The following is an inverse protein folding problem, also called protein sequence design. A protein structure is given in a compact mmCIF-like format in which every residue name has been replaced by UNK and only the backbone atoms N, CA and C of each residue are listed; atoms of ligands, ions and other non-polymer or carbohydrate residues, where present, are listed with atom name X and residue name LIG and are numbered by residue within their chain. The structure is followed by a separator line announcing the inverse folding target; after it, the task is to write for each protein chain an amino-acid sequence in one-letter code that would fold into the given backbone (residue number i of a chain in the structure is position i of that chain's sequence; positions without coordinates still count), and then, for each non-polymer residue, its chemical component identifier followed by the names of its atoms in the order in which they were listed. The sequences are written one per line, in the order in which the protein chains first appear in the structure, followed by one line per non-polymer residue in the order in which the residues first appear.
data_IF_732131828168
#
_entry.id   IF_732131828168
#
_cell.length_a   1.000
_cell.length_b   1.000
_cell.length_c   1.000
_cell.angle_alpha   90.00
_cell.angle_beta   90.00
_cell.angle_gamma   90.00
#
_symmetry.space_group_name_H-M   'P 1'
#
loop_
_entity.id
_entity.type
_entity.pdbx_description
1 polymer ?
#
# COMPACT_ATOMS: atom_id res chain seq x y z
N UNK A 1 57.83 -24.55 65.18
CA UNK A 1 58.41 -24.16 63.68
C UNK A 1 57.84 -24.68 63.10
N UNK A 2 56.66 -23.46 62.17
CA UNK A 2 56.19 -23.71 60.44
C UNK A 2 54.90 -24.54 60.40
N UNK A 3 54.32 -23.85 60.13
CA UNK A 3 52.71 -24.31 59.57
C UNK A 3 52.65 -23.39 58.35
N UNK A 4 53.14 -24.23 57.41
CA UNK A 4 52.69 -24.02 55.97
C UNK A 4 51.56 -23.92 55.60
N UNK A 5 50.56 -22.41 55.55
CA UNK A 5 49.23 -22.52 55.38
C UNK A 5 49.58 -22.36 53.27
N UNK A 6 49.37 -23.33 52.62
CA UNK A 6 49.06 -23.11 50.80
C UNK A 6 47.58 -22.30 50.63
N UNK A 7 47.95 -21.16 50.59
CA UNK A 7 47.03 -20.11 49.75
C UNK A 7 46.58 -20.43 48.42
N UNK A 8 46.20 -21.18 47.93
CA UNK A 8 45.44 -21.42 46.38
C UNK A 8 44.95 -20.24 45.88
N UNK A 9 45.52 -19.34 45.24
CA UNK A 9 45.19 -18.34 44.66
C UNK A 9 44.54 -19.04 43.05
N UNK A 10 43.12 -18.86 43.08
CA UNK A 10 42.16 -19.15 41.84
C UNK A 10 42.48 -17.96 41.05
N UNK A 11 43.32 -17.86 39.84
CA UNK A 11 43.16 -16.82 39.07
C UNK A 11 42.03 -17.53 38.16
N UNK A 12 40.99 -16.36 37.97
CA UNK A 12 39.82 -15.87 37.13
C UNK A 12 40.59 -15.89 35.83
N UNK A 13 39.87 -16.91 34.31
CA UNK A 13 40.71 -16.58 33.61
C UNK A 13 40.03 -15.26 32.88
N UNK A 14 41.04 -14.36 32.38
CA UNK A 14 40.73 -13.92 31.21
C UNK A 14 39.53 -13.65 30.49
N UNK A 15 38.26 -13.07 29.91
CA UNK A 15 37.10 -13.44 29.52
C UNK A 15 37.31 -13.56 28.10
N UNK A 16 38.57 -13.15 27.03
CA UNK A 16 38.94 -13.22 25.85
C UNK A 16 39.18 -14.87 25.91
N UNK A 17 39.79 -15.39 26.66
CA UNK A 17 40.32 -16.77 26.63
C UNK A 17 39.84 -18.21 26.54
N UNK A 18 38.48 -18.07 27.30
CA UNK A 18 37.49 -19.10 27.50
C UNK A 18 36.81 -19.38 26.10
N UNK A 19 36.37 -18.55 25.70
CA UNK A 19 35.64 -18.21 24.13
C UNK A 19 36.74 -18.81 23.52
N UNK A 20 37.46 -18.35 22.65
CA UNK A 20 38.33 -19.16 21.84
C UNK A 20 39.06 -20.33 22.22
N UNK A 21 39.20 -20.45 23.32
CA UNK A 21 39.48 -21.75 23.91
C UNK A 21 38.17 -22.96 23.67
N UNK A 22 37.05 -22.95 23.86
CA UNK A 22 35.46 -23.44 23.12
C UNK A 22 35.83 -23.48 21.99
N UNK A 23 35.81 -22.31 21.07
CA UNK A 23 35.87 -22.31 19.70
C UNK A 23 36.99 -23.23 18.70
N UNK A 24 38.27 -23.06 19.48
CA UNK A 24 38.93 -24.24 18.99
C UNK A 24 38.69 -25.77 19.65
N UNK A 25 38.04 -25.97 20.47
CA UNK A 25 37.23 -27.64 21.01
C UNK A 25 36.34 -27.74 19.98
N UNK A 26 35.34 -26.67 19.98
CA UNK A 26 34.30 -27.10 19.09
C UNK A 26 34.92 -27.35 17.52
N UNK A 27 35.50 -26.69 17.27
CA UNK A 27 36.50 -26.68 15.64
C UNK A 27 37.11 -28.18 15.39
N UNK A 28 37.58 -28.96 16.62
CA UNK A 28 38.44 -29.74 16.52
C UNK A 28 37.31 -31.10 16.92
N UNK A 29 36.58 -30.74 17.52
CA UNK A 29 35.34 -31.91 18.11
C UNK A 29 34.35 -32.22 17.03
N UNK A 30 34.09 -31.10 16.37
CA UNK A 30 32.73 -30.69 15.85
C UNK A 30 32.97 -30.18 14.90
N UNK A 31 33.92 -30.60 14.07
CA UNK A 31 34.16 -29.78 12.75
C UNK A 31 33.27 -29.17 11.72
N UNK A 32 32.50 -30.10 11.55
CA UNK A 32 30.91 -30.20 10.44
C UNK A 32 29.54 -29.04 11.19
N UNK A 33 29.66 -29.10 12.31
CA UNK A 33 28.54 -28.37 13.12
C UNK A 33 29.14 -26.78 13.14
N UNK A 34 30.53 -26.47 13.09
CA UNK A 34 30.69 -25.25 13.28
C UNK A 34 31.12 -24.80 11.95
N UNK A 35 31.32 -25.39 10.80
CA UNK A 35 31.64 -24.96 9.30
C UNK A 35 29.85 -24.59 9.31
N UNK A 36 28.78 -25.78 9.96
CA UNK A 36 26.84 -25.36 9.35
C UNK A 36 27.11 -23.73 10.63
N UNK A 37 27.63 -23.85 11.28
CA UNK A 37 27.49 -22.45 12.45
C UNK A 37 27.60 -21.15 11.47
N UNK A 38 28.86 -21.21 10.64
CA UNK A 38 29.84 -20.30 9.82
C UNK A 38 28.64 -19.98 8.96
N UNK A 39 28.61 -21.09 8.06
CA UNK A 39 27.52 -20.90 7.10
C UNK A 39 26.28 -20.47 7.53
N UNK A 40 25.69 -20.48 8.69
CA UNK A 40 24.56 -19.77 8.75
C UNK A 40 24.82 -18.41 9.54
N UNK A 41 25.64 -18.34 10.02
CA UNK A 41 26.24 -16.71 10.49
C UNK A 41 26.45 -15.79 9.57
N UNK A 42 27.38 -16.73 8.23
CA UNK A 42 27.43 -16.12 7.10
C UNK A 42 25.79 -15.49 5.67
N UNK A 43 25.38 -16.24 5.89
CA UNK A 43 23.57 -16.32 5.43
C UNK A 43 23.05 -15.18 6.51
N UNK A 44 23.16 -15.22 7.22
CA UNK A 44 22.44 -13.90 8.11
C UNK A 44 23.09 -13.01 7.99
N UNK A 45 24.26 -12.55 7.92
CA UNK A 45 25.48 -11.68 7.62
C UNK A 45 25.01 -11.41 6.15
N UNK A 46 24.42 -11.96 4.86
CA UNK A 46 24.77 -11.97 3.64
C UNK A 46 22.85 -11.34 3.72
N UNK A 47 22.02 -11.44 4.19
CA UNK A 47 20.30 -11.26 4.27
C UNK A 47 20.60 -9.64 5.31
N UNK A 48 21.23 -9.97 5.82
CA UNK A 48 21.67 -8.27 6.88
C UNK A 48 21.91 -7.40 5.64
N UNK A 49 23.17 -7.55 5.13
CA UNK A 49 23.56 -6.48 4.18
C UNK A 49 22.46 -6.28 2.39
N UNK A 50 21.84 -7.34 2.36
CA UNK A 50 21.22 -7.46 1.22
C UNK A 50 20.10 -6.57 1.72
N UNK A 51 19.35 -6.67 2.90
CA UNK A 51 18.23 -5.80 3.61
C UNK A 51 18.68 -4.13 3.73
N UNK A 52 19.89 -3.87 4.24
CA UNK A 52 20.16 -2.72 3.91
C UNK A 52 20.53 -1.88 2.86
N UNK A 53 21.14 -2.98 2.21
CA UNK A 53 21.51 -2.50 -0.03
C UNK A 53 19.67 -1.89 -0.24
N UNK A 54 18.99 -3.10 -0.41
CA UNK A 54 17.71 -2.45 -0.60
C UNK A 54 17.16 -1.48 0.27
N UNK A 55 16.90 -1.36 1.41
CA UNK A 55 16.48 0.17 2.24
C UNK A 55 17.20 1.22 1.79
N UNK A 56 18.85 1.34 1.05
CA UNK A 56 19.84 2.49 0.61
C UNK A 56 18.77 2.83 -0.72
N UNK A 57 18.36 1.47 -2.05
CA UNK A 57 17.84 2.24 -3.05
C UNK A 57 16.13 2.25 -3.03
N UNK A 58 15.53 1.53 -2.27
CA UNK A 58 14.40 2.75 -1.80
C UNK A 58 14.70 3.88 -1.40
N UNK A 59 15.54 4.55 -0.59
CA UNK A 59 15.90 5.80 0.09
C UNK A 59 16.54 6.39 -1.02
N UNK A 60 17.35 5.71 -2.27
CA UNK A 60 17.40 6.44 -3.62
C UNK A 60 16.50 6.82 -4.25
N UNK A 61 15.52 5.97 -4.84
CA UNK A 61 14.30 6.14 -5.38
C UNK A 61 13.09 7.49 -4.72
N UNK A 62 13.48 7.05 -3.83
CA UNK A 62 12.55 7.95 -3.03
C UNK A 62 13.37 9.54 -2.97
N UNK A 63 15.10 9.86 -2.82
CA UNK A 63 15.02 11.20 -3.02
C UNK A 63 15.61 11.53 -4.06
N UNK A 64 16.25 10.69 -5.11
CA UNK A 64 16.54 10.96 -6.88
C UNK A 64 16.05 10.33 -7.64
N UNK A 65 15.62 11.11 -9.14
CA UNK A 65 14.50 10.87 -9.71
C UNK A 65 14.87 9.77 -10.92
N UNK A 66 14.37 8.39 -11.02
CA UNK A 66 13.57 8.02 -12.35
C UNK A 66 14.01 6.64 -12.35
N UNK A 67 13.22 5.61 -11.91
CA UNK A 67 13.07 3.81 -11.84
C UNK A 67 14.39 3.95 -12.90
N UNK A 68 14.15 4.02 -14.26
CA UNK A 68 15.05 3.91 -15.65
C UNK A 68 16.59 4.35 -15.32
N UNK A 69 17.12 5.18 -14.16
CA UNK A 69 18.45 5.59 -13.85
C UNK A 69 19.24 3.96 -13.24
N UNK A 70 18.30 3.48 -12.76
CA UNK A 70 18.98 1.87 -11.88
C UNK A 70 19.53 1.28 -12.73
N UNK A 71 20.61 0.34 -12.37
CA UNK A 71 20.95 -0.62 -13.24
C UNK A 71 20.34 -1.82 -12.75
N UNK A 72 20.21 -3.14 -14.15
CA UNK A 72 19.50 -4.05 -13.48
C UNK A 72 19.77 -5.04 -12.23
N UNK A 73 21.25 -4.58 -11.55
CA UNK A 73 21.97 -5.51 -10.47
C UNK A 73 20.61 -4.54 -9.25
N UNK A 74 20.65 -3.46 -9.30
CA UNK A 74 19.88 -2.64 -8.60
C UNK A 74 18.53 -2.96 -8.43
N UNK A 75 17.50 -3.01 -9.62
CA UNK A 75 16.78 -3.40 -9.37
C UNK A 75 16.43 -4.78 -9.27
N UNK A 76 17.10 -6.04 -9.73
CA UNK A 76 17.64 -7.39 -8.91
C UNK A 76 17.49 -7.17 -7.12
N UNK A 77 18.50 -6.20 -6.71
CA UNK A 77 18.28 -6.14 -5.60
C UNK A 77 17.40 -5.99 -4.74
N UNK A 78 16.29 -5.13 -5.37
CA UNK A 78 14.92 -4.62 -4.79
C UNK A 78 13.90 -5.40 -4.94
N UNK A 79 13.80 -6.59 -5.84
CA UNK A 79 12.83 -7.37 -6.18
C UNK A 79 11.96 -7.42 -7.55
N UNK A 80 12.92 -5.85 -8.09
CA UNK A 80 12.35 -5.59 -9.18
C UNK A 80 12.26 -6.18 -10.92
N UNK A 81 12.14 -6.60 -12.04
CA UNK A 81 12.18 -7.19 -13.00
C UNK A 81 12.04 -5.89 -13.63
N UNK A 82 12.66 -5.02 -15.05
CA UNK A 82 12.12 -4.45 -16.08
C UNK A 82 11.44 -5.10 -17.10
N UNK A 83 10.32 -4.50 -17.27
CA UNK A 83 9.47 -5.75 -18.48
C UNK A 83 10.04 -4.94 -19.47
N UNK A 84 9.15 -3.67 -19.73
CA UNK A 84 9.41 -2.75 -20.83
C UNK A 84 9.81 -1.52 -20.57
N UNK A 85 9.92 -0.56 -21.32
CA UNK A 85 10.06 0.95 -21.04
C UNK A 85 9.61 1.23 -19.83
N UNK A 86 8.50 1.43 -19.41
CA UNK A 86 7.18 2.10 -18.56
C UNK A 86 7.37 1.17 -17.30
N UNK A 87 7.36 0.05 -17.24
CA UNK A 87 6.66 -0.97 -16.35
C UNK A 87 7.39 -2.07 -15.71
N UNK A 88 6.83 -2.96 -14.72
CA UNK A 88 8.32 -3.28 -13.60
C UNK A 88 7.06 -4.41 -13.34
N UNK A 89 7.96 -5.46 -13.12
CA UNK A 89 7.27 -6.55 -12.50
C UNK A 89 8.03 -6.66 -10.95
N UNK A 90 7.30 -6.98 -10.22
CA UNK A 90 7.85 -7.36 -8.51
C UNK A 90 6.79 -8.89 -8.16
N UNK A 91 7.81 -9.86 -8.00
CA UNK A 91 6.88 -11.20 -7.20
C UNK A 91 6.50 -10.83 -6.18
N UNK A 92 5.36 -11.45 -5.93
CA UNK A 92 4.54 -11.52 -4.75
C UNK A 92 5.11 -12.59 -3.68
N UNK A 93 5.12 -12.71 -2.77
CA UNK A 93 6.02 -13.51 -2.07
C UNK A 93 5.27 -13.31 -0.44
N UNK A 94 4.84 -12.27 -0.15
CA UNK A 94 3.27 -12.11 0.60
C UNK A 94 2.09 -11.21 0.30
N UNK A 95 1.18 -12.61 0.54
CA UNK A 95 -0.02 -12.85 0.09
C UNK A 95 -0.95 -12.23 1.09
N UNK A 96 -2.20 -11.45 0.43
CA UNK A 96 -3.64 -11.58 2.05
C UNK A 96 -4.30 -12.26 1.98
N UNK A 97 -4.47 -13.26 1.22
CA UNK A 97 -5.38 -14.57 1.21
C UNK A 97 -4.97 -15.40 0.87
N UNK A 98 -5.27 -16.49 2.12
CA UNK A 98 -5.06 -18.07 1.63
C UNK A 98 -5.39 -18.76 -0.01
N UNK A 99 -6.56 -18.49 -0.30
CA UNK A 99 -6.99 -18.90 -1.62
C UNK A 99 -6.53 -18.26 -2.70
N UNK A 100 -5.94 -18.82 -3.52
CA UNK A 100 -5.83 -18.09 -5.05
C UNK A 100 -6.37 -17.81 -6.25
N UNK A 101 -6.23 -17.06 -7.07
CA UNK A 101 -7.25 -16.93 -8.08
C UNK A 101 -6.22 -17.84 -8.80
N UNK A 102 -7.79 -18.54 -10.00
CA UNK A 102 -7.13 -19.27 -11.25
C UNK A 102 -6.04 -18.37 -12.06
N UNK A 103 -5.31 -19.67 -12.93
CA UNK A 103 -4.76 -18.87 -13.98
C UNK A 103 -5.16 -17.93 -15.00
N UNK A 104 -5.16 -17.02 -15.55
CA UNK A 104 -5.73 -16.10 -16.36
C UNK A 104 -6.26 -14.60 -15.74
N UNK A 105 -6.49 -14.63 -14.32
CA UNK A 105 -6.95 -13.82 -13.68
C UNK A 105 -5.96 -12.76 -13.08
N UNK A 106 -6.44 -11.62 -12.03
CA UNK A 106 -5.55 -10.90 -11.64
C UNK A 106 -6.74 -10.08 -10.84
N UNK A 107 -5.67 -8.87 -10.08
CA UNK A 107 -6.39 -8.18 -9.12
C UNK A 107 -6.19 -6.96 -10.18
N UNK A 108 -6.92 -5.44 -9.75
CA UNK A 108 -6.90 -4.37 -9.59
C UNK A 108 -7.13 -3.34 -8.70
N UNK A 109 -6.63 -1.95 -8.58
CA UNK A 109 -7.47 -1.03 -7.62
C UNK A 109 -6.71 -1.43 -6.31
N UNK A 110 -7.48 -1.50 -5.74
CA UNK A 110 -6.96 -1.66 -3.83
C UNK A 110 -6.49 -3.05 -3.35
N UNK A 111 -7.12 -4.32 -4.33
CA UNK A 111 -6.27 -5.67 -4.23
C UNK A 111 -4.49 -5.36 -4.85
N UNK A 112 -4.68 -4.69 -5.82
CA UNK A 112 -3.34 -4.99 -6.45
C UNK A 112 -2.37 -3.93 -5.83
N UNK A 113 -2.44 -2.80 -5.11
CA UNK A 113 -1.90 -2.09 -4.24
C UNK A 113 -1.85 -2.81 -2.75
N UNK A 114 -2.38 -3.27 -2.58
CA UNK A 114 -2.27 -4.11 -1.05
C UNK A 114 -1.27 -4.93 -1.44
N UNK A 115 -1.27 -5.78 -2.37
CA UNK A 115 0.14 -6.38 -2.79
C UNK A 115 1.44 -6.18 -3.05
N UNK A 116 1.58 -4.99 -3.77
CA UNK A 116 2.28 -3.59 -3.70
C UNK A 116 3.28 -3.44 -3.03
N UNK A 117 2.15 -2.53 -1.84
CA UNK A 117 2.73 -2.21 -0.36
C UNK A 117 3.28 -3.54 0.56
N UNK A 118 2.82 -4.74 0.30
CA UNK A 118 3.19 -5.90 1.06
C UNK A 118 4.71 -6.35 0.56
N UNK A 119 5.05 -6.36 -0.95
CA UNK A 119 5.64 -7.19 -1.60
C UNK A 119 7.21 -6.07 -1.56
N UNK A 120 6.59 -4.51 -1.65
CA UNK A 120 7.83 -3.36 -1.23
C UNK A 120 8.37 -3.56 0.60
N UNK A 121 7.31 -4.48 1.09
CA UNK A 121 7.71 -3.88 2.44
C UNK A 121 7.22 -2.97 3.20
N UNK A 122 6.64 -1.87 2.76
CA UNK A 122 6.09 -0.75 3.03
C UNK A 122 5.13 -0.66 3.79
N UNK A 123 3.94 -1.82 4.10
CA UNK A 123 2.88 -2.07 4.79
C UNK A 123 2.47 -3.58 4.45
N UNK A 124 3.45 -4.32 5.20
CA UNK A 124 3.30 -5.49 5.19
C UNK A 124 2.10 -6.22 5.93
N UNK A 125 0.83 -5.39 7.00
CA UNK A 125 -0.16 -6.04 6.61
C UNK A 125 -1.50 -5.60 6.07
N UNK A 126 -1.13 -5.12 4.75
CA UNK A 126 -2.11 -3.68 4.29
C UNK A 126 -3.28 -4.92 3.65
N UNK A 127 -4.46 -4.32 3.99
CA UNK A 127 -5.34 -5.15 3.56
C UNK A 127 -6.65 -4.62 2.24
N UNK A 128 -6.71 -5.08 1.51
CA UNK A 128 -7.67 -4.58 0.80
C UNK A 128 -9.03 -4.30 1.31
N UNK A 129 -10.04 -3.26 1.12
CA UNK A 129 -11.16 -3.07 1.76
C UNK A 129 -12.61 -4.08 0.42
N UNK A 130 -12.36 -4.11 -0.88
CA UNK A 130 -12.88 -4.60 -1.92
C UNK A 130 -11.96 -5.46 -2.56
N UNK A 131 -12.17 -6.71 -3.15
CA UNK A 131 -10.93 -7.42 -4.06
C UNK A 131 -12.24 -7.37 -5.43
N UNK A 132 -11.32 -6.59 -6.54
CA UNK A 132 -11.89 -6.16 -7.61
C UNK A 132 -10.92 -7.60 -8.50
N UNK A 133 -11.64 -7.65 -9.35
CA UNK A 133 -11.13 -8.78 -10.25
C UNK A 133 -11.01 -8.64 -11.57
N UNK A 134 -10.04 -9.22 -12.25
CA UNK A 134 -10.00 -8.78 -14.18
C UNK A 134 -9.66 -9.66 -14.34
N UNK A 135 -10.14 -10.12 -15.66
CA UNK A 135 -9.72 -11.26 -16.59
C UNK A 135 -8.32 -11.09 -17.16
N UNK A 136 -7.52 -11.36 -17.54
CA UNK A 136 -5.98 -10.88 -18.40
C UNK A 136 -5.72 -11.76 -19.59
N UNK A 137 -6.84 -12.85 -19.75
CA UNK A 137 -6.68 -13.62 -21.00
C UNK A 137 -8.31 -12.82 -21.66
N UNK A 138 -8.11 -13.19 -23.16
CA UNK A 138 -9.03 -12.92 -24.19
C UNK A 138 -10.44 -14.08 -23.79
N UNK A 139 -10.05 -15.18 -23.71
CA UNK A 139 -11.19 -15.77 -23.66
C UNK A 139 -11.18 -16.51 -21.84
N UNK A 140 -12.30 -16.60 -21.49
CA UNK A 140 -12.74 -17.57 -19.99
C UNK A 140 -11.64 -18.59 -20.02
N UNK A 141 -10.84 -18.85 -19.25
CA UNK A 141 -10.02 -19.84 -19.04
C UNK A 141 -10.68 -21.58 -18.29
N UNK A 142 -11.75 -21.18 -17.98
CA UNK A 142 -13.15 -22.59 -17.66
C UNK A 142 -13.89 -21.64 -17.90
N UNK A 143 -15.25 -22.42 -18.72
CA UNK A 143 -16.63 -21.64 -18.46
C UNK A 143 -17.16 -21.25 -17.51
N UNK A 144 -18.23 -20.11 -17.66
CA UNK A 144 -18.42 -20.05 -15.93
C UNK A 144 -17.83 -18.96 -15.11
N UNK A 145 -16.62 -18.91 -15.22
CA UNK A 145 -15.92 -19.03 -13.99
C UNK A 145 -15.63 -17.15 -13.91
N UNK A 146 -15.90 -16.16 -14.69
CA UNK A 146 -16.07 -14.91 -14.63
C UNK A 146 -17.12 -14.83 -13.77
N UNK A 147 -18.37 -15.85 -13.70
CA UNK A 147 -19.62 -15.49 -12.94
C UNK A 147 -19.26 -16.04 -11.29
N UNK A 148 -18.59 -17.03 -11.48
CA UNK A 148 -18.24 -17.67 -9.89
C UNK A 148 -17.34 -16.93 -9.32
N UNK A 149 -16.28 -16.50 -9.90
CA UNK A 149 -15.18 -15.57 -9.32
C UNK A 149 -16.19 -13.92 -8.96
N UNK A 150 -16.92 -13.48 -9.72
CA UNK A 150 -17.74 -12.19 -9.58
C UNK A 150 -18.85 -12.57 -8.61
N UNK A 151 -19.34 -13.56 -8.37
CA UNK A 151 -20.25 -14.05 -7.05
C UNK A 151 -19.38 -14.04 -5.89
N UNK A 152 -17.95 -14.64 -5.97
CA UNK A 152 -17.36 -14.89 -4.78
C UNK A 152 -16.84 -13.32 -3.77
N UNK A 153 -16.36 -12.67 -4.84
CA UNK A 153 -15.67 -11.55 -4.48
C UNK A 153 -16.11 -9.99 -4.79
N UNK A 154 -17.42 -10.43 -6.21
CA UNK A 154 -17.53 -8.96 -5.84
C UNK A 154 -19.41 -8.97 -5.95
N UNK A 155 -19.57 -9.53 -5.38
CA UNK A 155 -21.33 -9.83 -5.18
C UNK A 155 -21.96 -8.60 -5.39
N UNK A 156 -21.85 -7.50 -4.94
CA UNK A 156 -22.65 -6.31 -5.52
C UNK A 156 -22.77 -5.81 -6.78
N UNK A 157 -21.33 -5.84 -7.38
CA UNK A 157 -21.69 -5.42 -8.54
C UNK A 157 -22.33 -6.61 -9.53
N UNK A 158 -21.68 -7.87 -8.67
CA UNK A 158 -22.83 -8.94 -9.80
C UNK A 158 -24.07 -9.16 -10.14
N UNK A 159 -25.05 -8.20 -8.69
CA UNK A 159 -26.06 -8.53 -8.18
C UNK A 159 -26.76 -6.65 -9.36
N UNK A 160 -25.77 -6.18 -9.71
CA UNK A 160 -25.84 -5.19 -10.28
C UNK A 160 -26.07 -5.07 -12.06
N UNK A 161 -25.35 -6.81 -12.25
CA UNK A 161 -25.15 -6.98 -13.56
C UNK A 161 -23.64 -6.75 -14.16
N UNK A 162 -22.93 -5.88 -13.38
CA UNK A 162 -21.42 -5.93 -13.48
C UNK A 162 -20.64 -7.13 -13.03
N UNK A 163 -19.57 -7.72 -13.86
CA UNK A 163 -18.40 -8.59 -13.91
C UNK A 163 -17.34 -8.62 -13.68
N UNK A 164 -16.46 -9.83 -13.95
CA UNK A 164 -15.42 -9.67 -14.25
C UNK A 164 -15.15 -8.67 -15.08
N UNK A 165 -14.03 -7.72 -15.33
CA UNK A 165 -13.91 -6.99 -16.52
C UNK A 165 -12.51 -7.87 -17.22
N UNK A 166 -12.58 -7.59 -18.88
CA UNK A 166 -11.58 -7.76 -19.27
C UNK A 166 -10.17 -7.26 -19.63
N UNK A 167 -9.11 -7.31 -19.35
CA UNK A 167 -7.55 -6.79 -19.99
C UNK A 167 -7.89 -6.98 -21.29
N UNK A 168 -8.17 -6.64 -22.39
CA UNK A 168 -7.90 -6.64 -23.63
C UNK A 168 -6.23 -6.08 -23.71
N UNK A 169 -6.33 -4.95 -23.44
CA UNK A 169 -5.06 -4.09 -23.48
C UNK A 169 -3.84 -3.57 -22.64
N UNK A 170 -3.17 -4.64 -21.67
CA UNK A 170 -2.80 -3.87 -20.35
C UNK A 170 -2.25 -2.23 -20.40
N UNK A 171 -1.28 -2.22 -21.45
CA UNK A 171 -0.59 -0.76 -22.03
C UNK A 171 -1.52 0.14 -21.57
N UNK A 172 -3.23 0.03 -22.09
CA UNK A 172 -4.07 1.13 -22.45
C UNK A 172 -4.82 1.40 -20.48
N UNK A 173 -4.96 -0.24 -20.08
CA UNK A 173 -4.97 -0.20 -19.07
C UNK A 173 -4.67 0.76 -17.90
N UNK A 174 -3.24 0.06 -18.14
CA UNK A 174 -2.13 0.86 -16.99
C UNK A 174 -1.87 2.67 -17.18
N UNK A 175 -2.13 3.25 -18.64
CA UNK A 175 -2.12 4.13 -19.04
C UNK A 175 -3.52 4.97 -18.80
N UNK A 176 -4.81 4.32 -18.76
CA UNK A 176 -6.04 5.22 -18.37
C UNK A 176 -6.34 5.61 -16.92
N UNK A 177 -5.43 4.99 -15.59
CA UNK A 177 -5.82 5.30 -14.54
C UNK A 177 -6.12 6.40 -14.12
N UNK A 178 -6.65 6.61 -12.86
CA UNK A 178 -6.93 8.32 -12.44
C UNK A 178 -5.86 9.02 -11.55
N UNK A 179 -5.19 7.65 -10.62
CA UNK A 179 -4.57 7.70 -10.11
C UNK A 179 -2.53 7.25 -10.05
N UNK A 180 -1.58 7.73 -10.26
CA UNK A 180 -0.30 7.35 -10.49
C UNK A 180 -0.58 5.76 -9.86
N UNK A 181 -0.55 5.87 -8.69
CA UNK A 181 -0.99 4.39 -7.54
C UNK A 181 -1.63 4.09 -7.95
N UNK A 182 -2.60 3.67 -8.98
CA UNK A 182 -3.39 2.56 -9.31
C UNK A 182 -3.32 2.08 -10.62
N UNK A 183 -2.37 2.83 -11.34
CA UNK A 183 -1.33 1.92 -12.48
C UNK A 183 -0.88 0.90 -12.19
N UNK A 184 -0.93 -0.04 -11.99
CA UNK A 184 -0.67 -1.10 -11.71
C UNK A 184 -1.83 -2.53 -12.01
N UNK A 185 -1.43 -4.05 -12.33
CA UNK A 185 -2.56 -4.73 -11.24
C UNK A 185 -1.30 -5.85 -10.92
N UNK A 186 -1.97 -7.14 -10.23
CA UNK A 186 -1.35 -8.32 -9.60
C UNK A 186 -1.81 -9.13 -10.12
N UNK A 187 -1.18 -10.68 -10.22
CA UNK A 187 -1.62 -11.78 -10.17
C UNK A 187 -1.12 -12.44 -8.72
N UNK A 188 -1.51 -13.81 -8.52
CA UNK A 188 -1.16 -14.31 -7.38
C UNK A 188 0.50 -14.55 -7.50
N UNK A 189 1.33 -14.59 -8.38
CA UNK A 189 2.69 -14.50 -8.99
C UNK A 189 3.29 -13.31 -8.75
N UNK A 190 2.78 -12.28 -9.34
CA UNK A 190 3.31 -11.00 -9.40
C UNK A 190 2.54 -9.92 -9.31
N UNK A 191 2.97 -8.91 -9.19
CA UNK A 191 2.66 -7.09 -9.43
C UNK A 191 3.11 -6.90 -10.36
N UNK A 192 2.56 -6.03 -11.32
CA UNK A 192 2.93 -5.29 -12.80
C UNK A 192 2.72 -3.84 -12.17
N UNK A 193 3.66 -2.92 -12.65
CA UNK A 193 3.18 -1.34 -12.07
C UNK A 193 4.31 -0.34 -13.21
N UNK A 194 3.40 0.89 -13.11
CA UNK A 194 4.10 1.57 -14.37
C UNK A 194 5.37 2.24 -13.02
N UNK A 195 5.99 3.14 -13.74
CA UNK A 195 7.43 3.44 -13.34
C UNK A 195 7.18 4.87 -12.54
N UNK A 196 5.80 5.46 -12.96
CA UNK A 196 5.05 6.57 -11.88
C UNK A 196 4.42 6.27 -10.63
N UNK A 197 3.69 4.23 -10.71
CA UNK A 197 2.90 4.10 -9.85
C UNK A 197 4.37 3.44 -8.86
N UNK A 198 5.05 3.21 -9.40
CA UNK A 198 6.55 2.77 -8.07
C UNK A 198 6.71 3.89 -7.13
N UNK A 199 7.41 4.95 -7.96
CA UNK A 199 8.03 6.15 -7.73
C UNK A 199 6.99 6.66 -6.45
N UNK A 200 5.71 7.09 -6.99
CA UNK A 200 4.80 7.96 -5.85
C UNK A 200 3.98 6.75 -4.64
N UNK A 201 4.44 5.42 -5.14
CA UNK A 201 4.49 4.67 -4.06
C UNK A 201 5.06 4.74 -3.29
N UNK A 202 6.32 4.71 -3.42
CA UNK A 202 7.93 4.24 -2.51
C UNK A 202 8.03 5.97 -1.92
N UNK A 203 7.52 6.85 -2.58
CA UNK A 203 7.68 8.36 -1.94
C UNK A 203 6.73 8.73 -0.89
N UNK A 204 5.30 7.86 -1.10
CA UNK A 204 4.21 8.11 -0.58
C UNK A 204 3.86 8.73 -1.16
N UNK A 205 3.61 9.59 -2.77
CA UNK A 205 2.85 11.01 -3.07
C UNK A 205 1.52 9.98 -3.73
N UNK A 206 0.32 11.28 -3.30
CA UNK A 206 -0.79 10.63 -3.72
C UNK A 206 -0.88 11.49 -5.12
N UNK A 207 -1.08 11.44 -6.22
CA UNK A 207 -0.73 12.43 -7.50
C UNK A 207 -1.66 11.86 -8.52
N UNK A 208 -2.65 12.37 -9.30
CA UNK A 208 -3.95 12.01 -10.22
C UNK A 208 -2.37 11.60 -11.65
N UNK A 209 -2.72 11.06 -12.20
CA UNK A 209 -1.85 10.56 -14.15
C UNK A 209 -2.12 11.45 -14.76
N UNK A 210 -1.13 11.08 -15.76
CA UNK A 210 -0.89 11.68 -16.86
C UNK A 210 -1.65 11.72 -17.67
N UNK A 211 -2.96 10.65 -17.64
CA UNK A 211 -4.10 10.31 -18.54
C UNK A 211 -5.39 11.73 -17.94
N UNK A 212 -5.00 11.64 -16.38
CA UNK A 212 -6.35 12.52 -16.09
C UNK A 212 -5.62 13.91 -16.08
N UNK A 213 -4.56 13.99 -16.16
CA UNK A 213 -4.36 15.66 -16.19
C UNK A 213 -4.32 16.37 -17.95
N UNK A 214 -4.33 15.74 -18.50
CA UNK A 214 -4.34 15.83 -20.14
C UNK A 214 -5.95 15.70 -20.69
N UNK A 215 -6.73 15.14 -19.53
CA UNK A 215 -7.97 15.03 -19.93
C UNK A 215 -8.77 15.98 -19.70
N UNK A 216 -8.22 16.72 -18.65
CA UNK A 216 -8.97 18.12 -17.83
C UNK A 216 -8.00 19.23 -18.00
N UNK A 217 -7.66 19.72 -19.28
CA UNK A 217 -6.70 20.45 -20.10
C UNK A 217 -5.13 21.10 -19.22
N UNK A 218 -4.64 20.44 -18.61
CA UNK A 218 -3.14 20.00 -18.11
C UNK A 218 -3.37 20.56 -16.92
N UNK A 219 -4.45 20.37 -16.19
CA UNK A 219 -5.21 21.08 -14.55
C UNK A 219 -5.33 19.32 -13.79
N UNK A 220 -5.55 20.01 -12.45
CA UNK A 220 -6.10 18.95 -11.87
C UNK A 220 -7.13 19.30 -11.61
N UNK A 221 -8.67 17.99 -11.82
CA UNK A 221 -9.85 18.51 -11.80
C UNK A 221 -10.47 18.38 -10.53
N UNK A 222 -11.79 19.36 -9.56
CA UNK A 222 -12.03 19.03 -8.26
C UNK A 222 -12.54 17.88 -8.06
N UNK A 223 -13.07 17.08 -8.99
CA UNK A 223 -13.41 15.66 -8.86
C UNK A 223 -11.85 14.83 -8.18
N UNK A 224 -10.93 14.97 -8.90
CA UNK A 224 -9.76 14.89 -8.41
C UNK A 224 -9.08 14.93 -7.83
N UNK A 225 -8.72 16.44 -6.66
CA UNK A 225 -8.49 17.45 -5.70
C UNK A 225 -9.49 16.10 -4.86
N UNK A 226 -10.56 16.66 -4.51
CA UNK A 226 -11.50 15.43 -3.24
C UNK A 226 -11.23 14.42 -2.99
N UNK A 227 -10.86 13.45 -4.07
CA UNK A 227 -10.54 12.17 -4.37
C UNK A 227 -8.94 12.01 -3.88
N UNK A 228 -7.94 12.62 -4.16
CA UNK A 228 -6.69 12.81 -3.34
C UNK A 228 -6.71 12.81 -2.14
N UNK A 229 -7.33 14.27 -1.46
CA UNK A 229 -7.62 14.34 -0.01
C UNK A 229 -8.23 13.32 0.49
N UNK A 230 -9.00 12.56 -0.16
CA UNK A 230 -10.08 11.55 0.56
C UNK A 230 -8.46 10.28 0.72
N UNK A 231 -7.86 9.66 -0.56
CA UNK A 231 -6.75 8.87 -0.30
C UNK A 231 -5.63 9.12 1.03
N UNK A 232 -5.08 10.60 0.91
CA UNK A 232 -3.87 10.88 1.53
C UNK A 232 -4.86 10.73 3.04
N UNK A 233 -6.66 11.20 3.62
CA UNK A 233 -6.96 11.08 4.36
C UNK A 233 -7.24 9.50 4.87
N UNK A 234 -7.38 8.89 4.06
CA UNK A 234 -7.43 7.15 4.88
C UNK A 234 -5.76 6.80 5.13
N UNK A 235 -4.99 7.02 4.13
CA UNK A 235 -3.13 6.51 4.50
C UNK A 235 -3.20 7.17 5.80
N UNK A 236 -3.82 8.69 6.14
CA UNK A 236 -3.16 9.13 7.61
C UNK A 236 -3.58 8.45 8.74
N UNK A 237 -5.04 7.86 8.39
CA UNK A 237 -5.60 7.48 9.75
C UNK A 237 -5.17 6.03 9.87
N UNK A 238 -4.09 5.44 8.82
CA UNK A 238 -3.61 3.66 8.96
C UNK A 238 -2.22 3.92 9.15
N UNK A 239 -1.72 5.45 9.57
CA UNK A 239 -0.16 5.63 10.04
C UNK A 239 0.85 5.53 8.58
N UNK A 240 0.48 5.65 7.59
CA UNK A 240 1.11 5.70 6.60
C UNK A 240 1.63 7.44 6.48
N UNK A 241 2.80 7.58 6.17
CA UNK A 241 3.46 9.07 5.70
C UNK A 241 3.51 9.25 4.05
N UNK A 242 2.10 9.63 3.64
CA UNK A 242 2.04 10.20 2.18
C UNK A 242 2.01 11.66 2.12
N UNK A 243 1.77 12.20 0.95
CA UNK A 243 1.82 13.78 1.06
C UNK A 243 0.82 13.54 -0.72
N UNK A 244 0.24 15.00 -0.76
CA UNK A 244 -0.36 15.11 -2.02
C UNK A 244 0.90 15.88 -2.38
N UNK A 245 0.62 15.32 -4.41
CA UNK A 245 1.17 15.91 -4.98
C UNK A 245 1.31 17.19 -4.97
N UNK A 246 2.67 18.39 -4.90
CA UNK A 246 2.75 19.69 -4.71
C UNK A 246 1.63 20.48 -5.37
N UNK A 247 1.36 20.75 -6.64
CA UNK A 247 0.21 21.15 -7.94
C UNK A 247 -0.90 20.86 -7.29
N UNK A 248 -1.43 19.61 -6.25
CA UNK A 248 -2.41 19.40 -6.17
C UNK A 248 -3.03 20.53 -4.76
N UNK A 249 -2.16 20.29 -3.60
CA UNK A 249 -1.75 21.64 -2.26
C UNK A 249 -2.16 22.86 -3.28
N UNK A 250 -0.99 23.21 -4.32
CA UNK A 250 -1.20 24.85 -4.47
C UNK A 250 -2.63 24.94 -5.17
N UNK A 251 -2.99 24.17 -6.00
CA UNK A 251 -4.35 24.06 -6.26
C UNK A 251 -5.73 23.96 -4.96
N UNK A 252 -5.65 22.85 -4.85
CA UNK A 252 -6.85 23.43 -3.20
C UNK A 252 -6.66 24.59 -2.43
N UNK A 253 -4.87 25.27 -2.57
CA UNK A 253 -4.71 26.63 -1.89
C UNK A 253 -5.55 27.39 -2.54
N UNK A 254 -5.20 28.00 -3.88
CA UNK A 254 -5.80 29.02 -4.45
C UNK A 254 -7.40 29.19 -4.91
N UNK A 255 -7.34 27.79 -5.30
CA UNK A 255 -9.03 27.54 -5.92
C UNK A 255 -10.21 26.95 -4.74
N UNK A 256 -9.64 26.02 -4.07
CA UNK A 256 -10.37 25.31 -3.12
C UNK A 256 -10.92 23.70 -4.06
N UNK A 257 -11.95 23.42 -3.15
CA UNK A 257 -12.79 22.54 -3.47
C UNK A 257 -13.99 22.56 -3.78
N UNK A 258 -14.84 22.05 -4.70
CA UNK A 258 -16.36 22.25 -4.58
C UNK A 258 -16.92 21.77 -3.67
N UNK A 259 -17.73 22.25 -3.12
CA UNK A 259 -18.73 21.84 -2.13
C UNK A 259 -19.21 19.92 -2.18
N UNK A 260 -19.87 19.67 -3.58
CA UNK A 260 -20.50 18.44 -4.03
C UNK A 260 -19.20 17.64 -3.72
N UNK A 261 -18.04 17.63 -4.73
CA UNK A 261 -17.42 16.55 -4.28
C UNK A 261 -16.43 16.64 -3.10
N UNK A 262 -16.34 17.45 -1.91
CA UNK A 262 -16.38 17.74 -0.23
C UNK A 262 -17.39 16.08 -0.11
N UNK A 263 -18.43 16.65 -0.33
CA UNK A 263 -19.27 16.00 0.17
C UNK A 263 -19.44 14.41 0.20
N UNK A 264 -19.17 14.33 -1.23
CA UNK A 264 -19.09 12.89 -2.30
C UNK A 264 -18.11 11.98 -1.42
N UNK A 265 -17.10 13.01 -1.09
CA UNK A 265 -15.82 12.09 -0.44
C UNK A 265 -15.73 11.92 0.72
N UNK A 266 -16.81 12.82 1.54
CA UNK A 266 -16.93 12.59 2.78
C UNK A 266 -17.93 10.97 3.25
N UNK A 267 -18.77 11.07 2.59
CA UNK A 267 -19.25 9.96 2.21
C UNK A 267 -18.97 8.67 2.18
N UNK A 268 -17.92 9.07 1.06
CA UNK A 268 -16.65 7.40 0.69
C UNK A 268 -16.03 7.37 1.85
N UNK A 269 -15.49 8.09 2.42
CA UNK A 269 -14.51 8.41 3.56
C UNK A 269 -15.26 7.72 4.56
N UNK A 270 -16.63 7.86 4.98
CA UNK A 270 -17.67 7.30 6.02
C UNK A 270 -17.75 6.00 5.63
N UNK A 271 -17.98 5.03 4.18
CA UNK A 271 -18.38 4.21 3.96
C UNK A 271 -16.83 3.29 4.55
N UNK A 272 -15.89 3.73 4.34
CA UNK A 272 -14.34 3.00 4.27
C UNK A 272 -14.13 3.06 6.11
N UNK A 273 -14.55 3.64 6.82
CA UNK A 273 -15.03 3.74 8.36
C UNK A 273 -14.38 5.30 8.96
N UNK A 274 -15.52 5.46 10.12
CA UNK A 274 -15.20 6.12 10.96
C UNK A 274 -14.18 7.06 11.30
N UNK A 275 -12.98 6.42 11.46
CA UNK A 275 -11.43 7.30 11.48
C UNK A 275 -11.10 7.82 10.23
N UNK A 276 -11.56 6.92 8.96
CA UNK A 276 -11.17 7.48 7.69
C UNK A 276 -12.07 8.79 7.40
N UNK A 277 -13.29 9.26 7.78
CA UNK A 277 -14.13 10.40 7.89
C UNK A 277 -13.27 11.63 8.82
N UNK A 278 -13.57 11.11 10.20
CA UNK A 278 -12.80 12.03 10.99
C UNK A 278 -11.79 12.88 10.58
N UNK A 279 -10.90 11.81 10.07
CA UNK A 279 -9.35 12.06 9.44
C UNK A 279 -9.47 13.24 8.20
N UNK A 280 -10.62 12.89 7.12
CA UNK A 280 -11.12 13.34 6.29
C UNK A 280 -11.56 15.19 6.91
N UNK A 281 -12.33 15.15 7.91
CA UNK A 281 -12.79 15.97 8.33
C UNK A 281 -11.98 16.87 8.85
N UNK A 282 -10.50 16.88 9.60
CA UNK A 282 -9.76 17.24 10.27
C UNK A 282 -9.13 17.69 9.07
N UNK A 283 -8.64 16.81 7.80
CA UNK A 283 -7.78 17.69 6.47
C UNK A 283 -8.67 19.00 5.48
N UNK A 284 -9.96 18.34 6.06
CA UNK A 284 -10.57 19.82 5.42
C UNK A 284 -10.47 21.08 6.02
N UNK A 285 -10.42 20.88 7.29
CA UNK A 285 -10.02 21.88 8.26
C UNK A 285 -8.88 22.70 8.38
N UNK A 286 -8.22 21.72 8.32
CA UNK A 286 -6.83 22.65 8.23
C UNK A 286 -6.28 23.31 7.03
N UNK A 287 -7.27 22.37 5.37
CA UNK A 287 -7.00 23.38 4.78
C UNK A 287 -7.92 24.57 4.63
N UNK A 288 -8.76 24.93 5.70
CA UNK A 288 -9.70 25.71 5.75
C UNK A 288 -10.81 26.14 4.43
N UNK A 289 -10.92 24.11 3.94
CA UNK A 289 -12.12 23.84 2.79
C UNK A 289 -13.70 23.96 3.55
N UNK A 290 -13.79 23.83 5.26
CA UNK A 290 -14.72 24.04 5.58
C UNK A 290 -14.81 24.54 7.22
N UNK A 291 -15.62 24.98 7.32
CA UNK A 291 -15.13 26.16 9.29
C UNK A 291 -14.81 25.25 10.21
N UNK A 292 -13.87 25.84 10.93
CA UNK A 292 -13.20 24.95 12.30
C UNK A 292 -13.82 24.39 13.58
N UNK A 293 -15.23 25.56 13.29
CA UNK A 293 -16.26 25.07 14.43
C UNK A 293 -16.86 23.58 14.33
N UNK A 294 -17.19 23.19 13.67
CA UNK A 294 -17.78 22.15 13.10
C UNK A 294 -17.29 21.37 14.09
N UNK A 295 -18.19 20.18 14.64
CA UNK A 295 -17.04 19.72 16.35
C UNK A 295 -17.08 17.66 15.59
N UNK A 296 -18.04 17.59 14.65
CA UNK A 296 -18.03 15.89 13.91
C UNK A 296 -17.93 15.52 12.78
N UNK A 297 -18.17 14.55 12.64
CA UNK A 297 -18.69 14.56 10.82
C UNK A 297 -19.93 14.71 10.58
N UNK A 298 -20.97 14.30 11.33
CA UNK A 298 -22.35 14.75 11.21
C UNK A 298 -22.40 16.62 10.86
N UNK A 299 -21.98 17.17 12.03
CA UNK A 299 -21.92 18.50 11.31
C UNK A 299 -21.12 18.79 10.22
N UNK A 300 -20.23 18.16 10.09
CA UNK A 300 -19.89 18.86 8.51
C UNK A 300 -21.01 18.79 7.07
N UNK A 301 -21.55 17.22 7.50
CA UNK A 301 -22.09 16.11 6.32
C UNK A 301 -24.14 17.61 6.50
N UNK A 302 -24.16 18.08 7.25
CA UNK A 302 -25.32 18.72 7.78
C UNK A 302 -24.93 19.74 7.08
N UNK A 303 -23.66 20.61 7.14
CA UNK A 303 -22.98 22.14 6.94
C UNK A 303 -23.42 21.33 5.16
N UNK A 304 -22.30 20.62 4.98
CA UNK A 304 -22.43 20.86 3.08
C UNK A 304 -23.30 20.49 2.59
N UNK A 305 -24.69 19.55 3.08
CA UNK A 305 -25.47 19.49 3.19
C UNK A 305 -26.73 20.96 2.50
N UNK A 306 -26.47 21.59 3.54
CA UNK A 306 -26.97 22.95 3.84
C UNK A 306 -26.50 23.94 2.62
N UNK A 307 -24.72 23.97 1.96
CA UNK A 307 -24.43 24.72 1.14
C UNK A 307 -24.15 24.23 0.02
N UNK A 308 -24.93 23.21 -0.69
CA UNK A 308 -25.42 22.46 -1.65
C UNK A 308 -27.01 22.87 -1.80
N UNK A 309 -28.01 23.18 -0.87
CA UNK A 309 -29.35 23.01 -0.81
C UNK A 309 -29.80 21.81 -0.77
N UNK A 310 -31.31 21.75 -0.22
CA UNK A 310 -31.56 20.63 -0.46
C UNK A 310 -32.10 19.62 -1.82
N UNK A 311 -31.92 18.11 -1.70
CA UNK A 311 -31.99 17.71 -2.97
C UNK A 311 -30.45 17.24 -3.39
N UNK A 312 -29.59 17.77 -3.54
CA UNK A 312 -28.53 18.02 -4.33
C UNK A 312 -27.53 16.55 -4.02
N UNK A 313 -28.08 16.51 -2.54
CA UNK A 313 -26.94 15.59 -2.35
C UNK A 313 -27.64 14.62 -1.06
N UNK A 314 -27.41 13.31 -1.21
CA UNK A 314 -27.50 12.38 0.01
C UNK A 314 -26.48 11.63 0.40
N UNK A 315 -25.97 11.56 1.49
CA UNK A 315 -25.04 10.37 2.03
C UNK A 315 -25.86 9.90 2.65
N UNK A 316 -25.24 8.63 2.39
CA UNK A 316 -25.51 6.87 2.58
C UNK A 316 -24.94 6.38 3.39
N UNK A 317 -23.83 7.08 3.96
CA UNK A 317 -22.72 6.21 4.97
C UNK A 317 -22.53 7.53 6.24
N UNK A 318 -22.86 8.58 6.44
CA UNK A 318 -23.03 9.28 7.54
C UNK A 318 -24.45 9.31 8.11
N UNK A 319 -24.84 9.15 9.42
CA UNK A 319 -23.57 9.11 10.39
C UNK A 319 -23.91 7.69 11.11
N UNK A 320 -23.19 7.96 12.77
CA UNK A 320 -22.65 6.82 13.49
C UNK A 320 -24.25 6.25 14.20
N UNK A 321 -25.25 6.91 14.06
CA UNK A 321 -26.82 6.78 14.81
C UNK A 321 -27.62 5.35 13.84
N UNK A 322 -27.32 5.34 12.96
CA UNK A 322 -27.68 4.05 11.74
C UNK A 322 -27.04 2.56 11.63
N UNK A 323 -25.75 2.86 12.35
CA UNK A 323 -24.80 1.68 12.49
C UNK A 323 -25.69 0.51 14.08
N UNK A 324 -25.91 1.45 14.86
CA UNK A 324 -26.93 0.27 16.28
C UNK A 324 -27.94 0.01 15.78
N UNK A 325 -28.81 0.81 14.36
CA UNK A 325 -30.22 0.35 14.05
C UNK A 325 -29.97 -0.46 12.91
N UNK A 326 -28.93 -0.99 12.32
CA UNK A 326 -28.58 -2.30 11.79
C UNK A 326 -29.03 -3.50 12.62
N UNK A 327 -28.21 -3.76 13.40
CA UNK A 327 -28.29 -4.63 14.42
C UNK A 327 -29.49 -5.00 14.82
N UNK A 328 -30.09 -4.39 15.30
CA UNK A 328 -31.59 -4.34 15.78
C UNK A 328 -32.84 -4.91 14.52
N UNK A 329 -32.06 -5.14 13.28
CA UNK A 329 -32.71 -5.26 12.12
C UNK A 329 -32.48 -6.90 11.92
N UNK A 330 -31.57 -7.35 12.12
CA UNK A 330 -31.10 -9.05 11.97
C UNK A 330 -31.97 -9.74 13.52
N UNK A 331 -32.26 -9.32 14.03
CA UNK A 331 -33.45 -10.08 15.03
C UNK A 331 -35.05 -10.19 14.87
#
# INVERSE_FOLDING_TARGET
MSKKRFSLEIKTPQAGSFKDSLLKYAQKEFPEAVELLKKAEQETVDETVKREQRLAIIEHIAREKELSDLTAEELHLVGLEQIDEWSYRLPVTEHFMEKRLPEGYGYKGGAARSLLLRNLGIDPTSLPRDIDIVRLTEDEPEPGMDNELAQEYMPDDFKQGDGVEVLENIGEYLNTRDLTMNELYATDEYVVATDACLRDIIRGIVRQSDYEYKQYHDQIGPKMLAKMLRFYAEALSRGMELTLDDDAEQTIEEYGIRVFWLALNLDKAAEIGAKVAEQYVKELQQRKLIPANLEDVQDVADWLYQQMGPGNFYFRYAPASVYEAEDDWVE
#
